data_IF_946522200967
#
_entry.id   IF_946522200967
#
_cell.length_a   1.000
_cell.length_b   1.000
_cell.length_c   1.000
_cell.angle_alpha   90.00
_cell.angle_beta   90.00
_cell.angle_gamma   90.00
#
_symmetry.space_group_name_H-M   'P 1'
#
loop_
_entity.id
_entity.type
_entity.pdbx_description
1 polymer ?
#
# COMPACT_ATOMS: atom_id res chain seq x y z
N UNK A 1 3.73 -12.67 -13.61
CA UNK A 1 4.31 -13.05 -12.23
C UNK A 1 2.36 -13.36 -11.39
N UNK A 2 1.95 -14.58 -11.21
CA UNK A 2 0.78 -14.93 -10.64
C UNK A 2 0.26 -14.23 -9.38
N UNK A 3 -0.72 -14.50 -8.86
CA UNK A 3 -1.43 -14.48 -7.77
C UNK A 3 -0.67 -15.10 -6.80
N UNK A 4 -0.61 -14.55 -5.54
CA UNK A 4 -0.01 -15.36 -4.17
C UNK A 4 1.17 -15.38 -3.86
N UNK A 5 2.35 -15.00 -4.84
CA UNK A 5 3.94 -15.19 -4.79
C UNK A 5 3.87 -14.02 -3.81
N UNK A 6 3.42 -13.04 -2.79
CA UNK A 6 4.32 -12.78 -2.34
C UNK A 6 4.33 -11.35 -2.22
N UNK A 7 4.19 -10.33 -3.70
CA UNK A 7 3.81 -9.10 -3.99
C UNK A 7 3.79 -8.33 -2.67
N UNK A 8 2.71 -8.54 -2.05
CA UNK A 8 2.27 -7.29 -0.87
C UNK A 8 3.65 -7.58 -0.29
N UNK A 9 3.93 -8.44 0.50
CA UNK A 9 5.14 -8.59 1.38
C UNK A 9 6.19 -7.97 1.24
N UNK A 10 6.44 -8.37 -0.13
CA UNK A 10 7.72 -7.95 -1.59
C UNK A 10 7.71 -5.92 -1.13
N UNK A 11 6.50 -5.52 -1.25
CA UNK A 11 5.95 -4.09 -1.14
C UNK A 11 6.01 -3.33 -0.21
N UNK A 12 5.54 -4.26 1.25
CA UNK A 12 6.01 -3.66 2.69
C UNK A 12 7.44 -3.59 3.35
N UNK A 13 7.88 -4.93 2.56
CA UNK A 13 9.22 -4.69 2.95
C UNK A 13 9.83 -3.50 2.40
N UNK A 14 9.90 -3.30 1.12
CA UNK A 14 10.16 -2.14 0.00
C UNK A 14 10.49 -1.06 1.53
N UNK A 15 9.10 -0.32 1.57
CA UNK A 15 8.16 0.96 1.62
C UNK A 15 8.86 0.66 3.39
N UNK A 16 9.03 0.16 4.43
CA UNK A 16 9.69 -0.58 5.52
C UNK A 16 11.08 -0.05 5.22
N UNK A 17 11.98 -0.58 4.44
CA UNK A 17 13.37 -0.28 4.33
C UNK A 17 13.36 1.20 3.69
N UNK A 18 12.96 1.49 2.86
CA UNK A 18 13.01 3.24 2.31
C UNK A 18 12.67 3.72 3.75
N UNK A 19 11.27 4.07 4.23
CA UNK A 19 10.51 4.91 5.32
C UNK A 19 11.62 4.45 6.49
N UNK A 20 12.21 3.56 6.61
CA UNK A 20 13.56 3.53 7.59
C UNK A 20 14.89 4.13 7.52
N UNK A 21 15.35 3.63 6.25
CA UNK A 21 16.72 3.73 5.49
C UNK A 21 17.14 4.91 5.65
N UNK A 22 16.13 5.63 4.77
CA UNK A 22 15.75 7.00 3.80
C UNK A 22 15.17 8.08 3.63
N UNK A 23 14.36 7.89 4.92
CA UNK A 23 13.23 8.90 5.48
C UNK A 23 12.62 9.56 4.55
N UNK A 24 12.44 8.74 3.49
CA UNK A 24 11.42 9.48 2.33
C UNK A 24 10.06 8.30 2.07
N UNK A 25 9.09 9.60 1.63
CA UNK A 25 7.85 9.00 1.36
C UNK A 25 7.89 7.85 0.39
N UNK A 26 7.34 7.22 0.24
CA UNK A 26 7.29 5.73 -0.84
C UNK A 26 5.48 5.86 -1.57
N UNK A 27 5.51 5.57 -2.69
CA UNK A 27 4.30 5.68 -3.83
C UNK A 27 4.16 4.23 -4.42
N UNK A 28 3.32 3.54 -4.22
CA UNK A 28 2.73 2.57 -4.73
C UNK A 28 1.59 3.09 -6.00
N UNK A 29 2.05 2.06 -6.93
CA UNK A 29 1.57 2.45 -8.34
C UNK A 29 0.76 0.70 -8.84
N UNK A 30 -0.34 0.40 -8.32
CA UNK A 30 -1.10 -0.74 -8.86
C UNK A 30 -1.98 -0.50 -9.93
N UNK A 31 -1.39 -0.92 -11.44
CA UNK A 31 -2.43 -0.95 -12.57
C UNK A 31 -2.94 -2.33 -13.17
N UNK A 32 -4.12 -2.08 -13.51
CA UNK A 32 -4.82 -3.48 -13.77
C UNK A 32 -5.02 -4.27 -12.56
N UNK A 33 -5.23 -4.03 -11.16
CA UNK A 33 -4.88 -4.78 -9.92
C UNK A 33 -6.54 -4.91 -9.97
N UNK A 34 -6.92 -6.26 -9.40
CA UNK A 34 -7.92 -6.60 -8.81
C UNK A 34 -8.26 -5.70 -7.98
N UNK A 35 -9.76 -5.07 -7.51
CA UNK A 35 -10.37 -4.41 -6.21
C UNK A 35 -9.91 -5.01 -5.27
N UNK A 36 -10.27 -6.47 -5.08
CA UNK A 36 -10.19 -7.23 -3.92
C UNK A 36 -8.59 -7.35 -3.31
N UNK A 37 -7.23 -7.63 -4.30
CA UNK A 37 -5.94 -7.61 -3.71
C UNK A 37 -5.73 -6.07 -3.34
N UNK A 38 -5.69 -4.74 -4.04
CA UNK A 38 -5.80 -3.78 -3.70
C UNK A 38 -6.35 -2.81 -1.76
N UNK A 39 -7.97 -3.74 -1.93
CA UNK A 39 -8.42 -3.51 -0.34
C UNK A 39 -7.80 -4.49 0.32
N UNK A 40 -7.27 -5.62 0.19
CA UNK A 40 -6.39 -6.68 1.15
C UNK A 40 -4.91 -6.08 1.75
N UNK A 41 -4.22 -5.52 0.42
CA UNK A 41 -3.19 -4.78 0.58
C UNK A 41 -3.23 -3.27 1.51
N UNK A 42 -4.50 -2.38 1.18
CA UNK A 42 -4.73 -1.42 2.36
C UNK A 42 -4.51 -1.72 3.35
N UNK A 43 -5.61 -2.67 3.96
CA UNK A 43 -5.98 -3.30 5.20
C UNK A 43 -4.33 -3.65 6.11
N UNK A 44 -4.00 -4.70 5.44
CA UNK A 44 -2.40 -4.98 6.13
C UNK A 44 -1.25 -4.16 5.59
N UNK A 45 -1.65 -2.86 4.94
CA UNK A 45 -0.49 -1.47 5.64
C UNK A 45 -1.32 -0.67 6.77
N UNK A 46 -1.84 -1.23 6.78
CA UNK A 46 -2.82 -0.04 8.23
C UNK A 46 -2.39 -0.75 9.24
N UNK A 47 -2.55 -2.42 9.24
CA UNK A 47 -2.21 -3.27 10.38
C UNK A 47 -0.71 -3.11 10.57
N UNK A 48 0.03 -2.95 9.90
CA UNK A 48 1.65 -3.11 9.46
C UNK A 48 2.45 -1.76 10.08
N UNK A 49 1.53 -0.56 10.63
CA UNK A 49 1.73 0.66 11.15
C UNK A 49 2.53 1.51 9.95
N UNK A 50 2.57 1.12 8.20
CA UNK A 50 2.91 1.98 7.20
C UNK A 50 2.34 3.28 6.84
N UNK A 51 0.86 2.84 7.13
CA UNK A 51 -0.39 3.60 6.84
C UNK A 51 -0.78 3.80 8.60
N UNK A 52 -1.08 5.21 9.05
CA UNK A 52 -1.29 5.54 10.10
C UNK A 52 -2.97 6.35 10.09
N UNK A 53 -3.81 5.68 10.49
CA UNK A 53 -5.19 6.32 10.82
C UNK A 53 -5.85 6.61 11.73
N UNK A 54 -6.56 7.31 12.53
CA UNK A 54 -7.55 7.49 13.42
C UNK A 54 -8.75 6.50 13.59
N UNK A 55 -8.79 6.42 14.80
CA UNK A 55 -10.05 5.79 15.27
C UNK A 55 -11.68 6.00 14.50
N UNK A 56 -11.70 7.06 13.49
CA UNK A 56 -12.37 7.16 12.80
C UNK A 56 -12.21 7.19 11.07
N UNK A 57 -11.32 6.82 10.83
CA UNK A 57 -10.39 6.33 9.47
C UNK A 57 -9.67 7.66 9.03
N UNK A 58 -9.56 8.99 9.64
CA UNK A 58 -8.45 9.74 9.19
C UNK A 58 -7.38 9.26 8.87
N UNK A 59 -6.94 10.01 7.99
CA UNK A 59 -5.15 9.71 7.36
C UNK A 59 -4.38 10.64 8.81
N UNK A 60 -3.82 10.23 9.43
CA UNK A 60 -2.76 11.04 10.23
C UNK A 60 -1.44 11.34 10.24
N UNK A 61 -0.68 11.95 10.58
CA UNK A 61 0.69 12.41 10.08
C UNK A 61 1.38 11.49 10.55
N UNK A 62 2.78 11.08 9.74
CA UNK A 62 3.24 9.85 9.60
C UNK A 62 3.23 8.55 8.98
N UNK A 63 2.33 8.75 8.01
CA UNK A 63 2.21 7.99 7.20
C UNK A 63 3.33 8.41 5.94
N UNK A 64 3.87 7.25 5.72
CA UNK A 64 4.96 7.67 4.59
C UNK A 64 4.49 6.33 3.25
N UNK A 65 3.78 6.11 3.07
CA UNK A 65 3.25 5.86 1.77
C UNK A 65 1.75 6.42 0.91
N UNK A 66 2.01 6.41 -0.35
CA UNK A 66 0.87 7.15 -0.89
C UNK A 66 0.30 5.02 -2.22
N UNK A 67 -0.88 5.12 -1.61
CA UNK A 67 -1.35 4.17 -2.90
C UNK A 67 -2.02 4.63 -4.06
N UNK A 68 -1.67 4.35 -5.45
CA UNK A 68 -2.73 4.92 -6.27
C UNK A 68 -2.92 3.21 -6.86
N UNK A 69 -4.33 3.16 -7.20
CA UNK A 69 -4.85 1.81 -7.75
C UNK A 69 -5.33 2.09 -9.21
N UNK A 70 -5.20 2.00 -10.46
CA UNK A 70 -5.91 1.96 -11.39
C UNK A 70 -6.84 0.41 -11.73
N UNK A 71 -7.61 0.38 -11.13
CA UNK A 71 -8.19 -0.95 -11.17
C UNK A 71 -9.16 -1.55 -12.45
N UNK A 72 -9.14 -2.76 -12.71
CA UNK A 72 -9.26 -3.97 -13.60
C UNK A 72 -10.77 -3.24 -14.30
N UNK A 73 -11.77 -2.60 -12.94
CA UNK A 73 -12.62 -1.74 -13.67
C UNK A 73 -13.03 -0.28 -14.29
N UNK A 74 -11.80 -0.14 -14.38
CA UNK A 74 -11.47 1.17 -14.69
C UNK A 74 -11.27 1.71 -16.11
N UNK A 75 -11.70 2.54 -17.12
CA UNK A 75 -11.96 3.02 -18.76
C UNK A 75 -10.62 3.07 -18.84
N UNK A 76 -10.20 2.89 -19.75
CA UNK A 76 -8.66 2.77 -19.91
C UNK A 76 -8.79 4.40 -20.75
#
# INVERSE_FOLDING_TARGET
>A
GGAGVGKTVLIQELINNIAKAHGGVSVFAGVGERTREGNDLYHEMIDAGVIKMDDNHNLIEGSKVALMYGQMNEPP
#
